data_IF_070522778487
#
_entry.id   IF_070522778487
#
_cell.length_a   1.000
_cell.length_b   1.000
_cell.length_c   1.000
_cell.angle_alpha   90.00
_cell.angle_beta   90.00
_cell.angle_gamma   90.00
#
_symmetry.space_group_name_H-M   'P 1'
#
loop_
_entity.id
_entity.type
_entity.pdbx_description
1 polymer ?
#
# COMPACT_ATOMS: atom_id res chain seq x y z
N UNK A 1 -18.49 -40.46 -7.44
CA UNK A 1 -18.55 -39.24 -6.61
C UNK A 1 -19.14 -37.88 -7.57
N UNK A 2 -19.92 -37.09 -6.84
CA UNK A 2 -20.41 -35.98 -7.72
C UNK A 2 -19.79 -34.87 -7.19
N UNK A 3 -19.31 -34.30 -8.28
CA UNK A 3 -18.80 -32.85 -8.16
C UNK A 3 -19.36 -31.65 -7.17
N UNK A 4 -20.52 -32.01 -6.79
CA UNK A 4 -21.68 -31.41 -6.22
C UNK A 4 -21.03 -31.72 -4.28
N UNK A 5 -20.60 -33.08 -3.88
CA UNK A 5 -20.31 -33.41 -2.81
C UNK A 5 -19.08 -32.46 -2.58
N UNK A 6 -18.31 -32.25 -3.78
CA UNK A 6 -17.31 -30.87 -2.74
C UNK A 6 -17.11 -29.55 -3.05
N UNK A 7 -18.30 -29.01 -3.00
CA UNK A 7 -18.77 -27.79 -3.63
C UNK A 7 -18.54 -26.97 -2.23
N UNK A 8 -18.01 -25.65 -2.11
CA UNK A 8 -17.66 -24.41 -0.88
C UNK A 8 -19.39 -23.42 -1.15
N UNK A 9 -19.83 -23.74 0.30
CA UNK A 9 -20.83 -23.25 0.55
C UNK A 9 -20.94 -21.84 0.64
N UNK A 10 -19.89 -21.38 0.33
CA UNK A 10 -19.35 -19.90 0.16
C UNK A 10 -18.98 -19.11 -0.96
N UNK A 11 -18.68 -20.07 -1.74
CA UNK A 11 -18.61 -19.62 -3.08
C UNK A 11 -19.69 -20.48 -4.66
N UNK A 12 -19.99 -21.96 -4.41
CA UNK A 12 -20.57 -22.42 -4.56
C UNK A 12 -19.50 -23.17 -5.99
N UNK A 13 -18.32 -22.97 -5.60
CA UNK A 13 -17.35 -23.70 -6.27
C UNK A 13 -16.90 -25.00 -6.12
N UNK A 14 -16.17 -25.96 -6.41
CA UNK A 14 -15.20 -27.07 -6.06
C UNK A 14 -14.56 -26.29 -5.22
N UNK A 15 -13.78 -27.13 -4.11
CA UNK A 15 -12.99 -26.71 -3.05
C UNK A 15 -11.73 -26.01 -3.51
N UNK A 16 -11.37 -25.58 -3.35
CA UNK A 16 -9.83 -24.78 -3.48
C UNK A 16 -9.19 -24.72 -2.24
N UNK A 17 -8.19 -25.65 -1.99
CA UNK A 17 -7.70 -25.56 -0.54
C UNK A 17 -8.28 -25.62 0.68
N UNK A 18 -8.91 -26.96 0.72
CA UNK A 18 -10.42 -27.01 1.93
C UNK A 18 -9.64 -26.68 3.06
N UNK A 19 -10.26 -26.53 3.98
CA UNK A 19 -9.87 -26.31 5.20
C UNK A 19 -11.43 -26.35 6.22
N UNK A 20 -11.18 -26.92 7.00
CA UNK A 20 -11.83 -27.95 7.81
C UNK A 20 -12.19 -27.06 9.72
N UNK A 21 -12.97 -26.25 9.41
CA UNK A 21 -12.96 -25.49 11.04
C UNK A 21 -13.22 -26.68 11.98
N UNK A 22 -12.90 -26.43 13.41
CA UNK A 22 -13.03 -27.07 14.56
C UNK A 22 -14.70 -28.10 14.57
N UNK A 23 -15.43 -26.43 14.15
CA UNK A 23 -17.04 -27.11 14.11
C UNK A 23 -17.38 -28.12 13.31
N UNK A 24 -16.57 -28.92 12.55
CA UNK A 24 -16.60 -29.70 11.43
C UNK A 24 -17.15 -29.29 10.13
N UNK A 25 -17.00 -27.92 10.05
CA UNK A 25 -17.68 -27.30 8.67
C UNK A 25 -16.54 -27.08 7.38
N UNK A 26 -16.58 -27.32 6.57
CA UNK A 26 -15.23 -27.14 4.70
C UNK A 26 -15.84 -26.22 4.65
N UNK A 27 -14.73 -24.73 4.33
CA UNK A 27 -14.85 -24.13 3.15
C UNK A 27 -13.21 -24.50 2.09
N UNK A 28 -13.81 -23.28 1.24
CA UNK A 28 -12.30 -22.75 0.51
C UNK A 28 -11.48 -22.18 1.40
N UNK A 29 -10.39 -22.07 1.72
CA UNK A 29 -9.22 -21.50 2.72
C UNK A 29 -9.33 -19.84 2.44
N UNK A 30 -9.61 -19.48 1.13
CA UNK A 30 -9.70 -17.98 1.18
C UNK A 30 -11.17 -17.62 1.17
N UNK A 31 -12.12 -18.60 0.91
CA UNK A 31 -13.62 -18.11 1.72
C UNK A 31 -13.59 -17.67 3.03
N UNK A 32 -13.22 -19.02 3.43
CA UNK A 32 -13.29 -18.75 4.96
C UNK A 32 -12.35 -17.55 5.72
N UNK A 33 -11.41 -17.11 5.58
CA UNK A 33 -10.28 -16.29 5.88
C UNK A 33 -11.22 -14.61 5.38
N UNK A 34 -11.86 -15.09 4.30
CA UNK A 34 -12.52 -13.61 3.90
C UNK A 34 -13.58 -13.33 4.94
N UNK A 35 -14.46 -14.40 5.53
CA UNK A 35 -15.46 -14.58 6.38
C UNK A 35 -14.98 -13.89 7.75
N UNK A 36 -13.86 -14.72 8.14
CA UNK A 36 -13.53 -14.40 9.03
C UNK A 36 -12.94 -12.66 9.39
N UNK A 37 -12.32 -11.73 8.01
CA UNK A 37 -12.16 -10.53 8.12
C UNK A 37 -13.48 -9.56 9.01
N UNK A 38 -14.33 -10.62 8.73
CA UNK A 38 -15.44 -9.68 9.21
C UNK A 38 -16.46 -10.03 10.49
N UNK A 39 -16.58 -11.30 10.57
CA UNK A 39 -16.80 -12.13 11.50
C UNK A 39 -15.94 -13.14 12.45
N UNK A 40 -15.99 -13.20 13.20
CA UNK A 40 -14.81 -14.30 13.58
C UNK A 40 -15.77 -15.60 14.42
N UNK A 41 -17.17 -15.77 13.35
CA UNK A 41 -18.05 -16.82 13.99
C UNK A 41 -17.69 -18.04 12.68
N UNK A 42 -18.32 -19.48 12.14
CA UNK A 42 -18.56 -20.31 11.21
C UNK A 42 -19.64 -19.63 10.39
N UNK A 43 -19.61 -19.59 9.15
CA UNK A 43 -20.40 -18.52 8.02
C UNK A 43 -21.36 -19.56 8.28
N UNK A 44 -21.48 -21.00 8.27
CA UNK A 44 -22.30 -22.16 8.55
C UNK A 44 -23.43 -21.96 9.94
N UNK A 45 -22.53 -22.42 11.07
CA UNK A 45 -23.26 -22.80 12.29
C UNK A 45 -23.43 -21.77 12.96
N UNK A 46 -22.61 -20.61 12.77
CA UNK A 46 -22.48 -19.53 14.06
C UNK A 46 -21.62 -19.73 14.91
N UNK A 47 -20.55 -20.91 14.84
CA UNK A 47 -19.53 -21.38 16.17
C UNK A 47 -18.58 -20.38 16.55
N UNK A 48 -18.08 -19.92 17.51
CA UNK A 48 -17.20 -18.74 17.40
C UNK A 48 -15.76 -19.95 16.94
N UNK A 49 -15.13 -19.31 16.44
CA UNK A 49 -13.80 -19.51 15.56
C UNK A 49 -12.66 -18.80 15.82
N UNK A 50 -12.60 -17.61 16.93
CA UNK A 50 -11.54 -16.69 17.46
C UNK A 50 -10.23 -17.12 17.52
N UNK A 51 -10.13 -18.45 18.17
CA UNK A 51 -8.99 -19.24 18.54
C UNK A 51 -8.05 -19.67 17.36
N UNK A 52 -9.31 -20.29 16.46
CA UNK A 52 -8.66 -20.69 15.49
C UNK A 52 -8.49 -19.52 14.63
N UNK A 53 -8.63 -18.13 14.75
CA UNK A 53 -8.01 -16.89 13.64
C UNK A 53 -7.05 -16.74 14.26
N UNK A 54 -7.28 -16.63 15.69
CA UNK A 54 -5.63 -16.16 16.28
C UNK A 54 -4.72 -16.91 16.15
N UNK A 55 -4.51 -18.29 15.26
CA UNK A 55 -3.35 -19.21 15.53
C UNK A 55 -2.99 -18.68 13.93
N UNK A 56 -3.65 -18.67 13.10
CA UNK A 56 -3.90 -18.46 11.31
C UNK A 56 -3.01 -19.40 10.71
N UNK A 57 -2.95 -20.98 11.34
CA UNK A 57 -2.63 -22.55 11.44
C UNK A 57 -3.93 -22.77 10.36
N UNK A 58 -3.72 -22.32 9.33
CA UNK A 58 -5.18 -22.93 8.25
C UNK A 58 -4.30 -24.38 7.55
N UNK A 59 -4.67 -25.04 8.25
CA UNK A 59 -4.36 -26.58 7.76
C UNK A 59 -4.98 -26.88 6.40
N UNK A 60 -4.77 -27.29 5.66
CA UNK A 60 -5.52 -27.72 4.09
C UNK A 60 -6.40 -29.49 4.65
N UNK A 61 -7.37 -29.70 4.58
CA UNK A 61 -8.12 -30.93 5.23
C UNK A 61 -7.53 -31.48 3.94
N UNK A 62 -5.93 -32.45 4.33
CA UNK A 62 -5.52 -33.18 3.16
C UNK A 62 -6.50 -34.70 2.62
N UNK A 63 -7.37 -35.17 3.43
CA UNK A 63 -8.25 -36.26 3.17
C UNK A 63 -9.26 -35.22 2.03
N UNK A 64 -9.48 -34.52 2.13
CA UNK A 64 -10.81 -33.57 1.55
C UNK A 64 -9.78 -33.14 -0.03
N UNK A 65 -8.58 -32.94 0.43
CA UNK A 65 -7.51 -32.63 -0.92
C UNK A 65 -7.41 -33.77 -1.97
N UNK A 66 -7.52 -34.99 -1.08
CA UNK A 66 -6.47 -36.27 -2.25
C UNK A 66 -7.93 -36.55 -2.61
N UNK A 67 -9.10 -36.83 -2.11
CA UNK A 67 -10.75 -37.31 -2.41
C UNK A 67 -10.93 -36.50 -4.17
N UNK A 68 -10.53 -35.18 -4.06
CA UNK A 68 -10.44 -34.12 -5.22
C UNK A 68 -9.58 -34.31 -6.11
N UNK A 69 -8.26 -34.59 -5.78
CA UNK A 69 -7.49 -34.75 -6.91
C UNK A 69 -7.29 -36.59 -7.31
N UNK A 70 -8.26 -37.42 -6.37
CA UNK A 70 -8.22 -38.54 -7.31
C UNK A 70 -9.54 -38.90 -7.68
N UNK A 71 -11.00 -38.13 -7.92
CA UNK A 71 -12.53 -38.33 -8.22
C UNK A 71 -12.78 -36.66 -9.38
N UNK A 72 -11.76 -35.95 -9.00
CA UNK A 72 -12.12 -34.49 -9.91
C UNK A 72 -11.37 -33.70 -10.10
N UNK A 73 -10.14 -34.60 -11.30
CA UNK A 73 -8.56 -34.04 -11.38
C UNK A 73 -9.14 -33.43 -12.75
N UNK A 74 -9.83 -33.34 -13.16
CA UNK A 74 -10.21 -32.02 -14.88
C UNK A 74 -10.91 -30.90 -13.91
N UNK A 75 -11.67 -30.71 -12.78
CA UNK A 75 -12.60 -29.76 -12.08
C UNK A 75 -11.77 -29.06 -11.44
N UNK A 76 -10.69 -30.01 -10.62
CA UNK A 76 -9.90 -28.78 -10.19
C UNK A 76 -9.01 -28.05 -11.04
N UNK A 77 -8.53 -29.27 -12.33
CA UNK A 77 -7.43 -28.21 -12.78
C UNK A 77 -8.06 -26.67 -13.48
N UNK A 78 -9.26 -27.13 -13.85
CA UNK A 78 -10.09 -25.99 -14.25
C UNK A 78 -10.86 -24.93 -13.28
N UNK A 79 -10.81 -25.40 -11.90
CA UNK A 79 -10.73 -24.70 -10.72
C UNK A 79 -9.33 -23.88 -10.16
N UNK A 80 -8.62 -24.21 -10.50
CA UNK A 80 -6.63 -23.90 -10.51
C UNK A 80 -6.87 -22.83 -11.79
N UNK A 81 -7.13 -23.12 -12.99
CA UNK A 81 -6.79 -22.12 -13.95
C UNK A 81 -7.72 -20.44 -13.33
N UNK A 82 -9.22 -20.97 -13.04
CA UNK A 82 -9.54 -19.60 -13.24
C UNK A 82 -9.12 -18.77 -11.52
N UNK A 83 -8.72 -19.66 -10.90
CA UNK A 83 -7.86 -19.02 -9.55
C UNK A 83 -6.26 -18.19 -10.11
N UNK A 84 -5.85 -18.69 -10.94
CA UNK A 84 -4.11 -18.31 -11.47
C UNK A 84 -4.65 -17.26 -12.21
N UNK A 85 -5.90 -16.98 -13.45
CA UNK A 85 -6.13 -15.87 -14.05
C UNK A 85 -6.89 -14.77 -13.21
N UNK A 86 -7.68 -14.81 -11.72
CA UNK A 86 -8.20 -13.76 -10.52
C UNK A 86 -6.76 -13.64 -10.30
N UNK A 87 -5.37 -14.34 -9.88
CA UNK A 87 -4.83 -13.91 -8.78
C UNK A 87 -3.69 -12.61 -9.95
N UNK A 88 -3.63 -13.21 -11.26
CA UNK A 88 -2.98 -12.51 -12.29
C UNK A 88 -3.22 -10.89 -12.48
N UNK A 89 -4.42 -10.88 -12.37
CA UNK A 89 -5.79 -9.73 -12.88
C UNK A 89 -5.15 -8.42 -11.71
N UNK A 90 -5.08 -10.03 -10.02
CA UNK A 90 -5.14 -8.78 -9.31
C UNK A 90 -3.63 -8.07 -8.88
N UNK A 91 -2.94 -9.18 -9.56
CA UNK A 91 -0.97 -8.70 -9.90
C UNK A 91 -0.75 -7.66 -10.66
N UNK A 92 -1.91 -7.15 -11.11
CA UNK A 92 -1.31 -5.66 -11.99
C UNK A 92 -1.11 -4.61 -11.67
N UNK A 93 0.19 -3.85 -11.51
CA UNK A 93 0.55 -2.29 -11.41
C UNK A 93 0.13 -1.09 -11.53
N UNK A 94 -1.17 -1.41 -12.77
CA UNK A 94 -1.13 -0.36 -13.53
C UNK A 94 -2.94 -0.74 -13.67
N UNK A 95 -3.86 -1.22 -13.56
CA UNK A 95 -5.04 -1.60 -13.24
C UNK A 95 -5.56 -2.51 -12.52
N UNK A 96 -6.74 -1.47 -11.54
CA UNK A 96 -7.28 -2.20 -10.51
C UNK A 96 -6.50 -1.86 -9.19
N UNK A 97 -5.46 -1.16 -9.17
CA UNK A 97 -4.42 -1.12 -8.09
C UNK A 97 -5.14 -0.88 -7.08
N UNK A 98 -5.13 -1.52 -5.90
CA UNK A 98 -5.95 -1.17 -4.59
C UNK A 98 -5.47 0.14 -4.17
N UNK A 99 -6.62 1.09 -3.43
CA UNK A 99 -6.15 2.49 -2.74
C UNK A 99 -6.63 2.02 -1.39
N UNK A 100 -5.93 2.49 -0.60
CA UNK A 100 -5.81 3.07 0.59
C UNK A 100 -5.79 4.63 1.14
N UNK A 101 -6.87 5.11 1.24
CA UNK A 101 -7.30 6.08 1.75
C UNK A 101 -7.21 6.80 2.80
N UNK A 102 -5.91 7.24 3.34
CA UNK A 102 -5.84 7.84 4.99
C UNK A 102 -5.09 9.23 5.23
N UNK A 103 -4.14 8.94 4.28
CA UNK A 103 -3.00 10.47 4.69
C UNK A 103 -1.87 10.15 3.44
N UNK A 104 -1.31 11.60 3.31
CA UNK A 104 0.02 11.77 2.75
C UNK A 104 0.66 10.75 2.41
N UNK A 105 1.53 10.17 1.71
CA UNK A 105 2.99 9.40 1.22
C UNK A 105 3.60 9.89 0.42
N UNK A 106 4.65 9.43 0.33
CA UNK A 106 5.98 10.11 -0.25
C UNK A 106 6.62 9.09 -0.52
N UNK A 107 7.76 8.64 -1.97
CA UNK A 107 8.70 7.98 -2.12
C UNK A 107 9.55 8.32 -1.23
N UNK A 108 10.39 7.09 -0.78
CA UNK A 108 11.39 6.62 0.21
C UNK A 108 10.97 6.99 1.78
N UNK A 109 10.06 7.56 1.84
CA UNK A 109 9.19 7.39 3.51
C UNK A 109 8.53 6.55 4.08
N UNK A 110 9.04 5.96 5.21
CA UNK A 110 8.54 4.91 6.07
C UNK A 110 7.20 5.19 6.08
N UNK A 111 5.78 4.82 6.23
CA UNK A 111 4.50 4.66 6.35
C UNK A 111 3.88 3.84 7.16
N UNK A 112 4.19 3.38 8.26
CA UNK A 112 3.71 2.60 9.50
C UNK A 112 2.17 2.47 9.00
N UNK A 113 1.29 1.52 9.28
CA UNK A 113 -0.26 1.28 9.22
C UNK A 113 -1.06 0.08 10.31
N UNK A 114 -1.74 0.50 10.72
CA UNK A 114 -2.39 0.07 11.48
C UNK A 114 -3.52 0.12 11.35
N UNK A 115 -4.14 -1.31 10.34
CA UNK A 115 -5.52 -1.65 9.64
C UNK A 115 -6.23 -2.82 10.54
N UNK A 116 -7.43 -1.97 10.42
CA UNK A 116 -8.26 -2.71 11.57
C UNK A 116 -9.61 -2.92 10.68
N UNK A 117 -9.57 -2.10 9.89
CA UNK A 117 -10.76 -2.20 8.80
C UNK A 117 -11.02 -3.44 8.08
N UNK A 118 -12.12 -4.36 8.19
CA UNK A 118 -12.12 -5.45 7.24
C UNK A 118 -11.96 -5.71 5.86
N UNK A 119 -12.43 -4.39 5.37
CA UNK A 119 -12.26 -4.56 3.52
C UNK A 119 -10.39 -4.33 3.28
N UNK A 120 -9.63 -3.48 4.36
CA UNK A 120 -8.46 -3.25 3.90
C UNK A 120 -7.61 -4.73 4.54
N UNK A 121 -8.32 -5.22 5.60
CA UNK A 121 -7.68 -6.59 6.11
C UNK A 121 -7.22 -7.26 4.40
N UNK A 122 -8.29 -7.78 4.06
CA UNK A 122 -8.61 -8.39 2.74
C UNK A 122 -7.58 -7.94 1.66
N UNK A 123 -7.47 -6.33 1.44
CA UNK A 123 -6.48 -5.65 0.69
C UNK A 123 -5.54 -6.11 0.59
N UNK A 124 -4.60 -5.81 2.38
CA UNK A 124 -3.55 -6.20 2.47
C UNK A 124 -3.18 -7.90 1.85
N UNK A 125 -3.61 -9.05 3.02
CA UNK A 125 -3.53 -10.44 2.09
C UNK A 125 -3.88 -10.55 1.07
N UNK A 126 -4.35 -9.80 0.00
CA UNK A 126 -4.25 -9.99 -1.49
C UNK A 126 -3.16 -9.39 -1.59
N UNK A 127 -2.46 -8.48 -1.59
CA UNK A 127 -0.84 -7.42 -1.95
C UNK A 127 -0.22 -8.44 -1.53
N UNK A 128 -0.27 -9.41 -0.52
CA UNK A 128 1.29 -10.34 0.50
C UNK A 128 0.64 -11.95 -0.87
N UNK A 129 -0.80 -12.34 -0.83
CA UNK A 129 -0.93 -13.89 -1.82
C UNK A 129 -0.58 -13.22 -3.34
N UNK A 130 -0.77 -11.98 -4.29
CA UNK A 130 -0.25 -11.87 -5.38
C UNK A 130 1.20 -11.86 -5.54
N UNK A 131 1.97 -11.60 -4.33
CA UNK A 131 3.41 -11.24 -4.57
C UNK A 131 3.90 -9.71 -4.83
N UNK A 132 2.81 -9.00 -5.07
CA UNK A 132 2.86 -7.39 -5.91
C UNK A 132 3.79 -6.76 -3.87
N UNK A 133 3.14 -6.95 -3.12
CA UNK A 133 3.74 -6.27 -1.64
C UNK A 133 2.91 -5.10 -1.98
N UNK A 134 2.52 -4.18 -2.69
CA UNK A 134 2.28 -3.14 -3.06
C UNK A 134 0.58 -2.61 -2.99
N UNK A 135 0.38 -1.56 -2.75
CA UNK A 135 -0.61 -0.18 -3.01
C UNK A 135 -0.64 1.00 -3.23
N UNK A 136 -2.02 1.53 -4.08
CA UNK A 136 -1.90 2.88 -3.53
C UNK A 136 -2.08 3.33 -2.24
N UNK A 137 -1.68 4.69 -1.54
CA UNK A 137 -2.10 5.68 -0.86
C UNK A 137 -2.40 7.02 -1.51
N UNK A 138 -3.34 7.37 -1.21
CA UNK A 138 -4.29 8.70 -1.42
C UNK A 138 -4.71 9.65 -0.47
N UNK A 139 -4.73 10.56 -0.54
CA UNK A 139 -5.80 11.07 0.14
C UNK A 139 -7.30 11.09 0.34
N UNK A 140 -8.34 11.07 0.91
CA UNK A 140 -9.53 11.28 0.63
C UNK A 140 -9.84 12.96 -0.14
N UNK A 141 -11.27 12.33 -0.44
CA UNK A 141 -11.85 13.46 -1.35
C UNK A 141 -13.26 13.30 -1.41
N UNK A 142 -13.95 14.52 -1.08
CA UNK A 142 -14.91 14.36 -0.67
C UNK A 142 -16.32 13.97 -1.50
N UNK A 143 -15.93 14.32 -2.96
CA UNK A 143 -16.77 14.21 -4.48
C UNK A 143 -16.29 13.37 -5.35
N UNK A 144 -14.99 12.95 -4.78
CA UNK A 144 -14.67 11.49 -5.94
C UNK A 144 -14.07 10.32 -4.45
N UNK A 145 -14.31 10.48 -3.33
CA UNK A 145 -13.98 9.62 -2.92
C UNK A 145 -12.34 9.73 -2.36
N UNK A 146 -11.56 9.75 -3.22
CA UNK A 146 -10.08 10.00 -3.18
C UNK A 146 -9.21 10.76 -4.18
N UNK A 147 -7.87 11.61 -3.56
CA UNK A 147 -6.96 12.47 -4.50
C UNK A 147 -6.84 11.62 -6.10
N UNK A 148 -6.75 12.51 -6.71
CA UNK A 148 -6.38 11.81 -8.43
C UNK A 148 -4.69 11.72 -8.19
N UNK A 149 -4.23 11.81 -7.27
CA UNK A 149 -2.53 11.46 -7.14
C UNK A 149 -2.33 10.76 -5.92
N UNK A 150 -1.32 10.13 -6.05
CA UNK A 150 -0.95 9.32 -4.61
C UNK A 150 0.03 8.65 -4.87
N UNK A 151 1.34 7.73 -3.89
CA UNK A 151 2.45 7.15 -3.67
C UNK A 151 1.99 5.83 -3.72
N UNK A 152 2.61 4.88 -4.42
CA UNK A 152 2.35 3.35 -4.08
C UNK A 152 3.34 3.09 -2.67
N UNK A 153 3.01 2.31 -1.95
CA UNK A 153 3.88 1.80 -0.62
C UNK A 153 4.13 0.21 -0.78
N UNK A 154 5.03 0.11 -0.60
CA UNK A 154 5.73 -1.27 -0.64
C UNK A 154 5.69 -1.88 0.65
N UNK A 155 5.10 -2.94 0.86
CA UNK A 155 4.48 -3.47 2.21
C UNK A 155 6.20 -4.28 2.70
N UNK A 156 6.82 -4.19 3.59
CA UNK A 156 8.39 -4.37 4.32
C UNK A 156 7.82 -5.59 5.33
N UNK A 157 6.68 -5.67 6.18
CA UNK A 157 6.58 -6.24 6.87
C UNK A 157 5.57 -6.06 7.60
N UNK A 158 4.41 -7.31 7.79
CA UNK A 158 3.09 -7.44 8.34
C UNK A 158 3.09 -8.13 9.82
N UNK A 159 2.70 -7.37 10.99
CA UNK A 159 2.17 -8.02 12.14
C UNK A 159 0.64 -8.34 12.21
N UNK A 160 0.31 -9.27 12.45
CA UNK A 160 -0.86 -9.94 12.77
C UNK A 160 -1.23 -9.95 13.92
N UNK A 161 -2.27 -9.21 14.16
CA UNK A 161 -2.58 -10.05 15.73
C UNK A 161 -3.88 -10.66 15.80
N UNK A 162 -4.60 -11.21 16.88
CA UNK A 162 -5.27 -12.33 17.26
C UNK A 162 -6.68 -12.14 16.63
N UNK A 163 -7.14 -10.58 17.12
CA UNK A 163 -8.60 -9.81 16.73
C UNK A 163 -8.34 -10.08 15.21
N UNK A 164 -7.30 -10.50 14.22
CA UNK A 164 -7.23 -9.61 13.35
C UNK A 164 -7.08 -8.74 12.59
N UNK A 165 -6.29 -7.90 13.30
CA UNK A 165 -5.61 -6.27 12.97
C UNK A 165 -4.36 -6.26 12.45
N UNK A 166 -4.08 -5.68 11.95
CA UNK A 166 -2.64 -5.44 11.70
C UNK A 166 -1.60 -4.00 11.88
N UNK A 167 -0.33 -4.34 11.81
CA UNK A 167 0.85 -3.75 11.80
C UNK A 167 1.28 -3.94 10.52
N UNK A 168 0.98 -2.58 9.44
CA UNK A 168 1.85 -3.20 8.15
C UNK A 168 2.70 -2.10 7.88
N UNK A 169 4.06 -2.53 8.13
CA UNK A 169 5.26 -1.96 7.88
C UNK A 169 5.50 -1.12 6.46
N UNK A 170 5.22 -0.30 5.87
CA UNK A 170 5.35 0.07 4.15
C UNK A 170 6.14 1.78 4.29
N UNK A 171 7.04 1.72 2.79
CA UNK A 171 7.49 2.46 2.51
C UNK A 171 7.17 2.76 0.81
N UNK A 172 7.30 4.48 0.77
CA UNK A 172 6.24 4.98 -0.68
C UNK A 172 7.60 4.36 -1.66
N UNK A 173 7.28 4.33 -2.73
CA UNK A 173 8.02 4.18 -3.80
C UNK A 173 8.40 4.51 -4.91
N UNK A 174 6.90 4.83 -5.61
CA UNK A 174 6.77 5.42 -6.84
C UNK A 174 5.30 6.28 -6.82
N UNK A 175 5.67 7.61 -7.42
CA UNK A 175 4.08 8.71 -7.53
C UNK A 175 3.14 7.71 -8.73
N UNK A 176 2.11 8.23 -8.75
CA UNK A 176 0.70 8.22 -9.89
C UNK A 176 -0.09 8.84 -9.72
N UNK A 177 -0.77 9.21 -10.86
CA UNK A 177 -1.49 9.89 -11.43
C UNK A 177 -2.68 8.78 -11.60
N UNK A 178 -4.35 9.42 -11.00
CA UNK A 178 -5.31 8.43 -10.86
C UNK A 178 -5.61 8.69 -12.79
N UNK A 179 -6.38 7.47 -13.48
CA UNK A 179 -6.62 7.63 -14.38
C UNK A 179 -8.19 7.50 -14.38
N UNK A 180 -9.11 6.52 -13.67
CA UNK A 180 -10.09 6.30 -13.33
C UNK A 180 -10.09 5.48 -12.11
N UNK A 181 -11.18 5.74 -11.36
CA UNK A 181 -11.94 5.55 -9.92
C UNK A 181 -13.10 3.98 -10.30
N UNK A 182 -12.47 3.32 -9.02
CA UNK A 182 -13.18 1.92 -9.07
C UNK A 182 -13.44 1.03 -7.78
N UNK A 183 -14.07 0.28 -7.62
CA UNK A 183 -14.03 -0.64 -5.98
C UNK A 183 -14.70 -1.69 -6.68
N UNK A 184 -13.19 -2.84 -5.16
CA UNK A 184 -13.92 -4.31 -5.05
C UNK A 184 -13.80 -4.53 -4.31
N UNK A 185 -14.33 -5.72 -4.00
CA UNK A 185 -14.94 -6.05 -2.42
C UNK A 185 -14.54 -5.27 -1.37
N UNK A 186 -16.03 -3.95 -1.28
CA UNK A 186 -15.49 -2.63 -0.35
C UNK A 186 -14.43 -1.77 -0.40
N UNK A 187 -13.54 -1.98 -0.80
CA UNK A 187 -12.00 -1.20 -0.96
C UNK A 187 -11.82 -0.19 -2.47
N UNK A 188 -11.69 0.62 -2.89
CA UNK A 188 -11.31 1.36 -3.77
C UNK A 188 -9.95 0.76 -4.77
N UNK A 189 -10.43 1.01 -5.58
CA UNK A 189 -9.26 0.65 -6.89
C UNK A 189 -9.30 1.74 -7.72
N UNK A 190 -7.81 1.95 -8.45
CA UNK A 190 -8.04 2.76 -9.64
C UNK A 190 -7.13 2.41 -10.72
N UNK A 191 -7.49 2.89 -11.91
CA UNK A 191 -6.30 2.59 -12.91
C UNK A 191 -5.48 3.68 -12.79
N UNK A 192 -4.17 3.47 -12.89
CA UNK A 192 -2.74 4.59 -12.69
C UNK A 192 -2.00 4.43 -13.62
N UNK A 193 -1.57 5.57 -13.86
CA UNK A 193 -0.21 6.64 -14.37
C UNK A 193 0.70 6.36 -13.62
N UNK A 194 2.04 5.67 -13.81
CA UNK A 194 3.06 6.24 -12.91
C UNK A 194 4.04 7.58 -13.43
N UNK A 195 4.08 8.65 -12.00
CA UNK A 195 4.83 9.92 -12.82
C UNK A 195 5.91 9.77 -12.05
N UNK A 196 7.04 10.33 -13.14
CA UNK A 196 8.22 10.26 -13.59
C UNK A 196 8.77 11.85 -13.39
N UNK A 197 9.68 12.25 -13.19
CA UNK A 197 10.14 13.77 -13.38
C UNK A 197 10.90 13.66 -14.72
N UNK A 198 10.58 14.65 -15.85
CA UNK A 198 11.06 15.24 -16.88
C UNK A 198 12.80 15.36 -16.73
N UNK A 199 13.27 14.70 -17.29
CA UNK A 199 14.99 15.05 -17.67
C UNK A 199 15.08 16.35 -18.29
N UNK A 200 16.02 17.32 -17.80
CA UNK A 200 16.80 18.37 -18.39
C UNK A 200 18.38 17.93 -18.74
N UNK A 201 18.49 18.17 -19.56
CA UNK A 201 20.15 17.89 -20.23
C UNK A 201 20.99 19.73 -20.43
N UNK A 202 21.97 19.62 -20.52
CA UNK A 202 22.99 20.64 -21.23
C UNK A 202 22.71 22.25 -19.77
N UNK A 203 22.72 23.06 -20.35
CA UNK A 203 22.86 24.50 -19.15
C UNK A 203 21.92 24.31 -18.68
N UNK A 204 20.54 23.72 -18.48
CA UNK A 204 19.51 23.81 -17.61
C UNK A 204 19.72 22.49 -16.61
N UNK A 205 20.43 21.53 -16.89
CA UNK A 205 20.61 20.75 -16.05
C UNK A 205 21.96 21.49 -15.30
N UNK A 206 23.16 21.95 -15.42
CA UNK A 206 23.51 22.59 -14.82
C UNK A 206 22.74 23.60 -13.57
N UNK A 207 22.10 24.35 -13.88
CA UNK A 207 21.40 25.00 -13.37
C UNK A 207 20.28 24.41 -12.42
N UNK A 208 20.08 23.07 -12.98
CA UNK A 208 19.23 22.32 -11.73
C UNK A 208 19.91 21.61 -10.63
N UNK A 209 21.37 21.53 -11.24
CA UNK A 209 21.97 21.05 -10.14
C UNK A 209 22.41 22.50 -9.21
N UNK A 210 22.66 23.46 -9.37
CA UNK A 210 22.87 24.20 -8.44
C UNK A 210 22.01 24.75 -7.44
N UNK A 211 21.27 25.19 -8.19
CA UNK A 211 19.69 24.73 -7.28
C UNK A 211 19.35 23.57 -6.45
N UNK A 212 19.41 22.62 -6.87
CA UNK A 212 19.37 21.81 -6.07
C UNK A 212 20.29 21.48 -4.68
N UNK A 213 21.56 21.78 -4.88
CA UNK A 213 22.74 22.46 -4.03
C UNK A 213 22.62 23.05 -2.90
N UNK A 214 21.86 24.17 -3.39
CA UNK A 214 21.78 25.41 -2.87
C UNK A 214 20.35 25.37 -2.20
N UNK A 215 19.49 24.63 -2.29
CA UNK A 215 17.96 24.25 -1.57
C UNK A 215 18.48 23.05 -0.75
N UNK A 216 18.94 22.25 -0.83
CA UNK A 216 19.45 20.95 0.20
C UNK A 216 20.29 21.87 1.55
N UNK A 217 21.34 22.93 0.72
CA UNK A 217 22.17 23.48 2.28
C UNK A 217 21.10 24.47 2.67
N UNK A 218 20.29 25.22 2.32
CA UNK A 218 19.05 26.19 3.36
C UNK A 218 18.13 24.71 3.95
N UNK A 219 17.78 23.90 3.50
CA UNK A 219 17.19 22.57 4.45
C UNK A 219 17.81 22.17 5.52
N UNK A 220 19.37 22.08 5.35
CA UNK A 220 20.25 21.31 6.40
C UNK A 220 20.16 22.60 7.56
N UNK A 221 20.78 24.01 7.00
CA UNK A 221 20.45 25.24 7.94
C UNK A 221 19.24 25.31 8.45
N UNK A 222 18.33 25.06 8.00
CA UNK A 222 16.93 25.14 8.51
C UNK A 222 16.22 23.97 9.54
N UNK A 223 16.66 23.21 9.22
CA UNK A 223 16.58 21.48 10.14
C UNK A 223 17.68 21.87 11.28
N UNK A 224 19.32 22.12 11.26
CA UNK A 224 20.17 22.28 12.09
C UNK A 224 19.98 23.72 12.87
N UNK A 225 18.91 24.50 12.81
CA UNK A 225 17.94 26.07 13.69
C UNK A 225 17.11 25.32 14.21
N UNK A 226 16.71 23.88 13.98
CA UNK A 226 15.54 23.89 14.80
C UNK A 226 15.30 23.54 16.44
N UNK A 227 14.91 23.65 17.43
CA UNK A 227 15.43 23.50 18.64
C UNK A 227 15.30 21.68 19.38
N UNK A 228 16.11 21.78 19.50
CA UNK A 228 16.25 20.06 20.18
C UNK A 228 15.06 18.80 20.17
N UNK A 229 14.30 19.55 20.68
CA UNK A 229 12.81 18.66 21.14
C UNK A 229 12.13 18.25 19.71
N UNK A 230 11.81 19.44 19.09
CA UNK A 230 11.50 19.19 17.47
C UNK A 230 12.46 18.06 16.82
N UNK A 231 13.74 18.78 16.95
CA UNK A 231 14.43 17.41 16.19
C UNK A 231 14.40 16.35 16.30
N UNK A 232 14.60 15.70 17.65
CA UNK A 232 14.39 14.55 18.53
C UNK A 232 12.98 13.74 18.13
N UNK A 233 11.98 14.84 17.91
CA UNK A 233 10.27 14.20 17.38
C UNK A 233 10.35 13.92 16.18
N UNK A 234 10.95 14.76 15.35
CA UNK A 234 11.74 14.62 13.39
C UNK A 234 11.98 13.28 13.27
N UNK A 235 13.41 13.19 14.07
CA UNK A 235 14.41 11.48 14.20
C UNK A 235 13.29 10.46 14.48
N UNK A 236 12.68 10.58 15.21
CA UNK A 236 12.21 9.67 15.97
C UNK A 236 11.08 8.81 14.91
N UNK A 237 10.57 9.79 14.03
CA UNK A 237 9.54 9.23 13.13
C UNK A 237 9.50 9.58 11.72
N UNK A 238 10.61 10.09 11.39
CA UNK A 238 11.18 10.03 9.72
C UNK A 238 12.34 9.53 9.81
N UNK A 239 13.08 9.48 10.54
CA UNK A 239 14.90 9.59 10.92
C UNK A 239 15.32 10.24 10.36
N UNK A 240 17.31 10.42 10.23
CA UNK A 240 17.70 11.53 9.77
C UNK A 240 17.44 11.79 8.40
N UNK A 241 17.53 13.04 7.47
CA UNK A 241 17.38 13.47 6.48
C UNK A 241 18.91 12.69 5.83
N UNK A 242 18.23 12.32 4.57
CA UNK A 242 18.73 11.67 3.61
C UNK A 242 20.60 12.09 3.67
N UNK A 243 21.09 11.94 2.73
CA UNK A 243 22.85 12.67 2.29
C UNK A 243 22.01 13.46 0.97
N UNK A 244 23.17 14.69 0.25
CA UNK A 244 22.46 14.92 -0.52
C UNK A 244 22.98 14.37 -2.00
N UNK A 245 22.60 13.92 -2.79
CA UNK A 245 22.47 13.21 -4.11
C UNK A 245 23.16 13.85 -5.09
N UNK A 246 24.46 13.13 -5.72
CA UNK A 246 24.92 14.18 -6.39
C UNK A 246 24.56 13.83 -7.85
N UNK A 247 23.88 13.11 -8.10
CA UNK A 247 22.95 13.09 -9.71
C UNK A 247 21.70 13.32 -9.26
N UNK A 248 21.12 14.48 -8.92
CA UNK A 248 19.36 14.87 -8.70
C UNK A 248 18.60 14.35 -9.36
N UNK A 249 18.81 13.53 -10.78
CA UNK A 249 17.95 13.17 -11.52
C UNK A 249 18.15 11.60 -11.53
N UNK A 250 18.87 10.87 -10.83
CA UNK A 250 18.96 9.17 -10.65
C UNK A 250 17.61 8.64 -10.68
N UNK A 251 16.76 9.20 -9.67
CA UNK A 251 15.77 8.53 -9.49
C UNK A 251 14.63 9.26 -9.96
N UNK A 252 13.84 8.60 -10.57
CA UNK A 252 12.70 8.58 -11.32
C UNK A 252 11.04 9.73 -10.60
N UNK A 253 11.37 9.83 -9.43
CA UNK A 253 10.78 10.34 -8.51
C UNK A 253 11.74 12.11 -7.71
N UNK A 254 12.87 11.76 -8.19
CA UNK A 254 13.61 12.72 -7.85
C UNK A 254 13.93 12.27 -6.27
N UNK A 255 15.10 13.43 -5.56
CA UNK A 255 15.94 12.61 -4.65
C UNK A 255 15.29 12.83 -3.35
N UNK A 256 15.64 11.61 -2.86
CA UNK A 256 14.70 11.07 -1.09
C UNK A 256 15.08 12.22 -0.25
N UNK A 257 16.08 13.00 -0.08
CA UNK A 257 16.30 14.38 1.00
C UNK A 257 14.82 15.26 0.78
N UNK A 258 14.16 15.32 -0.61
CA UNK A 258 13.06 16.29 -1.14
C UNK A 258 12.15 15.94 -0.30
N UNK A 259 11.59 14.62 -0.35
CA UNK A 259 10.35 13.76 -0.26
C UNK A 259 10.59 13.57 0.99
N UNK A 260 11.85 13.83 2.21
CA UNK A 260 11.80 13.70 3.65
C UNK A 260 11.66 15.25 4.22
N UNK A 261 12.37 16.29 3.42
CA UNK A 261 11.97 17.22 3.65
C UNK A 261 10.36 18.40 3.70
N UNK A 262 9.74 17.77 2.63
CA UNK A 262 8.40 17.60 2.38
C UNK A 262 7.21 16.76 3.14
N UNK A 263 7.95 15.87 3.69
CA UNK A 263 7.31 15.63 4.80
C UNK A 263 7.08 16.11 6.66
N UNK A 264 8.10 16.73 6.65
CA UNK A 264 8.67 17.19 7.85
C UNK A 264 8.36 18.54 7.73
N UNK A 265 8.27 19.23 6.76
CA UNK A 265 7.94 20.75 6.82
C UNK A 265 6.51 20.87 6.94
N UNK A 266 5.59 21.80 7.88
CA UNK A 266 4.50 22.51 8.39
C UNK A 266 3.79 22.64 7.35
N UNK A 267 3.11 21.91 6.15
CA UNK A 267 2.36 22.21 5.01
C UNK A 267 0.91 22.03 5.22
N UNK A 268 0.08 21.84 4.43
CA UNK A 268 -1.14 21.75 4.33
C UNK A 268 -0.93 20.83 3.13
N UNK A 269 -1.82 18.93 3.97
CA UNK A 269 -2.27 18.41 2.96
C UNK A 269 -2.30 18.53 1.55
N UNK A 270 -2.96 19.94 1.35
CA UNK A 270 -3.63 20.30 -0.35
C UNK A 270 -2.20 20.87 -1.19
N UNK A 271 -0.98 21.60 -0.40
CA UNK A 271 -0.29 21.83 -0.66
C UNK A 271 0.63 21.36 -1.13
N UNK A 272 0.69 19.98 -0.43
CA UNK A 272 1.75 18.94 -0.45
C UNK A 272 1.73 17.82 -1.59
N UNK A 273 0.00 17.61 -1.46
CA UNK A 273 -0.62 16.93 -2.98
C UNK A 273 -0.09 17.76 -3.90
N UNK A 274 -0.33 18.87 -4.34
CA UNK A 274 -0.17 19.94 -5.24
C UNK A 274 1.61 19.51 -5.71
N UNK A 275 2.50 19.93 -4.59
CA UNK A 275 3.95 19.20 -4.44
C UNK A 275 4.23 18.04 -5.55
N UNK A 276 3.43 17.34 -4.84
CA UNK A 276 3.37 15.65 -5.06
C UNK A 276 3.57 15.57 -6.39
N UNK A 277 2.33 15.87 -7.04
CA UNK A 277 2.02 15.98 -8.55
C UNK A 277 2.76 16.58 -9.84
N UNK A 278 3.46 17.31 -9.29
CA UNK A 278 4.46 17.97 -9.97
C UNK A 278 5.58 16.89 -10.54
N UNK A 279 5.95 17.11 -12.16
CA UNK A 279 6.41 16.66 -12.67
C UNK A 279 7.83 17.34 -13.36
N UNK A 280 8.49 17.91 -12.72
CA UNK A 280 9.54 19.13 -12.99
C UNK A 280 10.22 19.25 -11.70
N UNK A 281 11.17 18.95 -11.48
CA UNK A 281 12.89 18.78 -10.18
C UNK A 281 12.39 20.34 -9.88
N UNK A 282 12.64 21.16 -10.96
CA UNK A 282 13.49 22.25 -10.91
C UNK A 282 12.04 23.31 -10.05
N UNK A 283 11.02 22.85 -10.33
CA UNK A 283 9.55 23.72 -10.20
C UNK A 283 9.38 23.27 -8.72
N UNK A 284 9.85 22.07 -8.63
CA UNK A 284 9.55 21.67 -6.97
C UNK A 284 10.80 22.08 -6.02
N UNK A 285 12.08 22.23 -6.38
CA UNK A 285 12.40 22.71 -5.94
C UNK A 285 12.16 24.30 -5.59
N UNK A 286 11.89 24.67 -6.32
CA UNK A 286 11.41 25.93 -6.40
C UNK A 286 10.16 26.47 -5.14
N UNK A 287 9.45 25.30 -5.57
CA UNK A 287 8.58 25.18 -4.28
C UNK A 287 8.72 25.43 -2.99
N UNK A 288 9.38 24.13 -2.74
CA UNK A 288 10.12 24.03 -1.45
C UNK A 288 11.01 25.15 -0.72
N UNK A 289 11.94 25.71 -1.85
CA UNK A 289 12.45 26.81 -0.74
C UNK A 289 11.81 28.19 -0.91
N UNK A 290 10.50 28.17 -2.04
CA UNK A 290 9.52 29.36 -1.20
C UNK A 290 9.09 29.16 0.12
N UNK A 291 8.73 27.80 0.33
CA UNK A 291 8.18 27.51 1.88
C UNK A 291 9.28 27.35 3.15
N UNK A 292 10.38 26.95 2.92
CA UNK A 292 11.98 27.26 3.55
C UNK A 292 12.34 28.73 3.82
N UNK A 293 12.04 29.44 3.38
CA UNK A 293 12.16 30.88 2.88
C UNK A 293 10.75 31.48 3.81
N UNK A 294 9.56 30.56 3.98
CA UNK A 294 8.29 31.38 4.60
C UNK A 294 8.93 31.18 6.11
N UNK A 295 9.04 29.90 6.32
CA UNK A 295 8.88 29.10 7.53
C UNK A 295 10.34 29.83 8.43
N UNK A 296 11.43 29.78 7.66
CA UNK A 296 12.41 30.47 8.54
C UNK A 296 12.36 32.09 9.10
N UNK A 297 11.68 33.02 7.98
CA UNK A 297 11.32 34.23 8.73
C UNK A 297 10.37 34.45 10.02
N UNK A 298 9.15 33.84 9.24
CA UNK A 298 8.03 33.62 10.34
C UNK A 298 8.76 33.34 12.14
N UNK A 299 10.01 32.87 12.49
CA UNK A 299 10.44 32.66 13.59
C UNK A 299 10.49 33.93 14.75
N UNK A 300 10.15 34.18 15.67
CA UNK A 300 10.00 35.35 16.41
C UNK A 300 11.25 35.11 17.13
#
# INVERSE_FOLDING_TARGET
>A
VDASDFECSLCMRLFYEPVTTPCGHTFCLKCLERCLDHNPHCPLCKEKLSEFLASRTYKKTVLTEELIVRYLPEELSERKKVYEEEMKELSNLNKDVPIFVCTMAFPTIPCPLHVFEPRYRLMIRRCMETGTKQFGMCLADELKGFADHGCILEIRDVKFFPDGRSVVDTVGVRRFRVLSHGQRDGYNTANIEYLEDKKVEGPEYEELVRLHDSVYDQAVAWFTSLKDNMKVQILNHFGSMPGKEPEPQSNPSGPAWYWWLLAVLPLENRAQLAILAMTSLKDRLIAIRRVLIFVTRKRP
#
